data_IF_674506956495
#
_entry.id   IF_674506956495
#
_cell.length_a   1.000
_cell.length_b   1.000
_cell.length_c   1.000
_cell.angle_alpha   90.00
_cell.angle_beta   90.00
_cell.angle_gamma   90.00
#
_symmetry.space_group_name_H-M   'P 1'
#
loop_
_entity.id
_entity.type
_entity.pdbx_description
1 polymer ?
#
# COMPACT_ATOMS: atom_id res chain seq x y z
N UNK A 1 23.88 7.56 23.45
CA UNK A 1 23.60 6.91 22.24
C UNK A 1 23.54 7.44 20.96
N UNK A 2 24.31 7.55 19.97
CA UNK A 2 24.58 8.30 18.61
C UNK A 2 23.12 8.00 18.50
N UNK A 3 22.40 8.94 17.37
CA UNK A 3 21.09 9.06 17.09
C UNK A 3 21.25 8.36 15.47
N UNK A 4 20.56 7.12 15.06
CA UNK A 4 20.35 6.48 14.01
C UNK A 4 20.42 7.49 13.15
N UNK A 5 20.91 7.34 11.95
CA UNK A 5 21.56 8.42 10.46
C UNK A 5 20.15 8.38 9.85
N UNK A 6 20.22 9.69 9.54
CA UNK A 6 19.03 10.34 8.99
C UNK A 6 19.08 9.75 7.79
N UNK A 7 18.34 8.60 7.12
CA UNK A 7 18.28 8.45 5.84
C UNK A 7 17.80 9.56 5.40
N UNK A 8 18.41 9.54 4.09
CA UNK A 8 18.31 10.71 3.15
C UNK A 8 17.14 10.17 2.11
N UNK A 9 16.40 10.25 2.45
CA UNK A 9 14.80 10.12 1.70
C UNK A 9 14.78 11.65 0.76
N UNK A 10 14.63 11.03 -0.51
CA UNK A 10 14.72 11.87 -1.80
C UNK A 10 13.47 11.69 -2.76
N UNK A 11 12.15 13.06 -2.18
CA UNK A 11 11.25 12.66 -3.70
C UNK A 11 11.70 13.16 -4.85
N UNK A 12 11.53 12.19 -5.64
CA UNK A 12 11.55 12.63 -6.79
C UNK A 12 10.53 12.79 -7.87
N UNK A 13 9.53 13.94 -8.42
CA UNK A 13 8.37 14.59 -8.68
C UNK A 13 8.90 13.60 -10.08
N UNK A 14 7.86 12.73 -10.98
CA UNK A 14 7.95 12.73 -12.19
C UNK A 14 7.72 13.82 -13.29
N UNK A 15 7.56 14.63 -13.00
CA UNK A 15 7.27 15.96 -13.99
C UNK A 15 6.02 15.76 -14.49
N UNK A 16 5.27 14.81 -13.99
CA UNK A 16 3.04 14.79 -14.66
C UNK A 16 2.80 15.35 -13.72
N UNK A 17 1.20 15.67 -13.81
CA UNK A 17 0.27 16.32 -12.78
C UNK A 17 -0.09 15.44 -11.65
N UNK A 18 0.46 14.35 -11.78
CA UNK A 18 0.33 13.75 -9.59
C UNK A 18 1.80 12.92 -10.17
N UNK A 19 2.30 12.04 -9.26
CA UNK A 19 2.78 11.15 -9.33
C UNK A 19 4.50 11.55 -8.68
N UNK A 20 5.29 10.67 -7.61
CA UNK A 20 6.33 10.87 -7.13
C UNK A 20 6.69 9.39 -7.23
N UNK A 21 8.45 9.35 -7.51
CA UNK A 21 9.13 8.10 -6.55
C UNK A 21 9.57 8.69 -5.55
N UNK A 22 9.42 7.74 -4.12
CA UNK A 22 10.36 8.18 -3.07
C UNK A 22 11.42 7.14 -3.09
N UNK A 23 12.64 7.67 -2.82
CA UNK A 23 14.07 6.89 -2.97
C UNK A 23 15.24 6.88 -1.84
N UNK A 24 15.82 5.50 -1.36
CA UNK A 24 16.44 5.72 -0.23
C UNK A 24 16.34 5.47 0.92
N UNK A 25 14.96 5.00 1.28
CA UNK A 25 14.27 4.11 2.45
C UNK A 25 13.90 2.47 2.09
N UNK A 26 13.94 2.03 3.18
CA UNK A 26 13.25 0.75 2.88
C UNK A 26 12.53 0.04 4.23
N UNK A 27 11.33 -0.15 3.43
CA UNK A 27 9.99 -0.08 3.80
C UNK A 27 10.01 -1.29 5.48
N UNK A 28 10.85 -2.31 4.93
CA UNK A 28 10.66 -3.67 5.94
C UNK A 28 11.50 -3.19 7.34
N UNK A 29 12.03 -2.17 7.55
CA UNK A 29 12.83 -1.59 8.46
C UNK A 29 11.46 -0.63 9.71
N UNK A 30 11.89 -0.29 10.84
CA UNK A 30 11.59 1.00 11.17
C UNK A 30 11.95 2.31 10.69
N UNK A 31 10.94 2.85 10.81
CA UNK A 31 11.02 4.66 9.70
C UNK A 31 10.56 5.16 11.11
N UNK A 32 11.37 5.83 11.38
CA UNK A 32 10.96 7.12 12.43
C UNK A 32 10.11 8.44 11.63
N UNK A 33 9.69 9.23 12.50
CA UNK A 33 8.79 10.15 12.41
C UNK A 33 8.85 11.39 11.66
N UNK A 34 10.20 11.56 11.61
CA UNK A 34 10.45 12.34 10.53
C UNK A 34 10.62 11.67 9.10
N UNK A 35 11.32 10.67 8.91
CA UNK A 35 10.88 10.54 7.52
C UNK A 35 10.17 9.62 6.84
N UNK A 36 8.97 9.14 7.89
CA UNK A 36 7.44 9.16 7.94
C UNK A 36 6.62 10.25 7.59
N UNK A 37 6.99 11.24 7.76
CA UNK A 37 6.35 12.97 7.56
C UNK A 37 6.88 13.29 6.45
N UNK A 38 7.83 13.18 5.91
CA UNK A 38 8.38 13.59 4.84
C UNK A 38 7.64 12.48 3.60
N UNK A 39 7.50 11.45 4.03
CA UNK A 39 6.28 10.40 3.03
C UNK A 39 5.07 11.10 3.08
N UNK A 40 4.30 11.14 3.87
CA UNK A 40 3.03 11.50 4.28
C UNK A 40 2.81 13.03 3.55
N UNK A 41 3.58 13.95 3.74
CA UNK A 41 4.17 15.27 3.04
C UNK A 41 4.28 15.23 1.42
N UNK A 42 4.95 14.35 0.79
CA UNK A 42 5.06 14.05 -0.62
C UNK A 42 3.71 13.10 -1.02
N UNK A 43 3.24 12.52 0.08
CA UNK A 43 2.06 11.99 -0.85
C UNK A 43 1.10 12.77 -0.71
N UNK A 44 0.82 13.89 0.31
CA UNK A 44 -0.54 14.98 0.21
C UNK A 44 -0.44 16.04 -1.50
N UNK A 45 0.88 15.85 -1.66
CA UNK A 45 1.86 17.10 -2.50
C UNK A 45 1.39 16.18 -4.00
N UNK A 46 1.95 14.89 -4.05
CA UNK A 46 1.73 14.62 -5.23
C UNK A 46 0.93 13.41 -5.55
N UNK A 47 -0.03 13.31 -4.69
CA UNK A 47 -1.13 12.23 -4.74
C UNK A 47 -0.86 10.65 -4.71
N UNK A 48 0.13 10.39 -5.53
CA UNK A 48 0.59 8.94 -5.19
C UNK A 48 2.22 8.87 -5.92
N UNK A 49 3.02 7.80 -4.48
CA UNK A 49 3.95 7.83 -4.28
C UNK A 49 4.49 6.47 -4.63
N UNK A 50 5.76 5.73 -5.10
CA UNK A 50 6.21 4.96 -5.15
C UNK A 50 7.42 5.08 -4.55
N UNK A 51 7.64 3.58 -4.46
CA UNK A 51 8.60 2.86 -3.59
C UNK A 51 9.44 1.53 -4.15
N UNK A 52 10.52 1.95 -4.86
CA UNK A 52 10.96 1.16 -6.02
C UNK A 52 12.11 0.02 -4.81
N UNK A 53 12.16 -1.45 -5.30
CA UNK A 53 13.21 -1.61 -4.34
C UNK A 53 12.78 -2.66 -3.41
N UNK A 54 11.57 -2.68 -3.31
CA UNK A 54 11.12 -3.08 -1.94
C UNK A 54 11.10 -4.56 -1.70
N UNK A 55 11.05 -5.13 -0.54
CA UNK A 55 11.01 -6.32 -0.47
C UNK A 55 10.20 -6.83 0.65
N UNK A 56 9.18 -6.88 0.50
CA UNK A 56 7.59 -7.05 2.16
C UNK A 56 7.40 -8.25 1.74
N UNK A 57 6.90 -8.50 3.37
CA UNK A 57 6.40 -10.07 3.50
C UNK A 57 4.82 -8.98 4.16
N UNK A 58 3.76 -9.86 4.13
CA UNK A 58 2.60 -9.00 4.42
C UNK A 58 2.12 -8.54 6.16
N UNK A 59 3.53 -8.37 6.55
CA UNK A 59 3.37 -8.28 8.28
C UNK A 59 4.51 -6.74 8.29
N UNK A 60 4.86 -6.43 7.42
CA UNK A 60 5.76 -5.10 7.06
C UNK A 60 4.86 -4.41 5.83
N UNK A 61 4.08 -4.96 4.95
CA UNK A 61 3.03 -4.27 4.64
C UNK A 61 2.39 -3.85 5.20
N UNK A 62 1.41 -4.27 6.15
CA UNK A 62 0.77 -3.89 7.09
C UNK A 62 0.91 -2.76 8.30
N UNK A 63 2.13 -3.44 8.46
CA UNK A 63 2.77 -2.34 9.14
C UNK A 63 3.19 -1.02 8.93
N UNK A 64 3.36 -0.76 7.74
CA UNK A 64 4.13 0.20 6.56
C UNK A 64 2.47 1.04 6.75
N UNK A 65 1.75 0.52 6.09
CA UNK A 65 0.12 0.84 5.81
C UNK A 65 -0.46 1.50 7.20
N UNK A 66 -0.09 0.86 8.14
CA UNK A 66 -0.84 1.25 9.71
C UNK A 66 -0.27 3.16 10.08
N UNK A 67 0.74 3.23 9.44
CA UNK A 67 1.48 4.65 10.05
C UNK A 67 0.92 5.94 9.15
N UNK A 68 -0.27 4.98 8.02
CA UNK A 68 -1.16 6.14 7.99
C UNK A 68 -2.73 6.07 8.36
N UNK A 69 -2.83 4.97 9.63
CA UNK A 69 -4.34 5.12 9.88
C UNK A 69 -4.98 3.84 10.27
N UNK A 70 -5.88 3.62 10.80
CA UNK A 70 -6.30 2.38 10.81
C UNK A 70 -6.76 1.58 9.73
N UNK A 71 -6.33 0.29 9.52
CA UNK A 71 -6.58 -0.51 8.15
C UNK A 71 -8.15 -1.00 8.62
N UNK A 72 -8.61 -0.19 7.23
CA UNK A 72 -10.27 -1.77 7.23
C UNK A 72 -9.86 -2.75 6.31
N UNK A 73 -10.78 -3.55 6.92
CA UNK A 73 -10.82 -5.04 6.40
C UNK A 73 -11.15 -5.07 4.92
N UNK A 74 -10.22 -6.10 4.07
CA UNK A 74 -10.31 -6.45 2.88
C UNK A 74 -11.98 -6.64 2.68
N UNK A 75 -12.93 -6.28 1.18
CA UNK A 75 -13.42 -6.65 0.72
C UNK A 75 -13.96 -8.21 0.72
N UNK A 76 -14.44 -9.05 1.38
CA UNK A 76 -14.68 -10.35 1.14
C UNK A 76 -15.31 -10.79 -0.56
N UNK A 77 -14.69 -11.40 -0.84
CA UNK A 77 -14.74 -12.64 -2.05
C UNK A 77 -16.27 -13.17 -2.15
N UNK A 78 -16.90 -13.58 -3.38
CA UNK A 78 -18.12 -14.68 -3.38
C UNK A 78 -18.26 -15.88 -2.45
N UNK A 79 -17.28 -15.85 -1.48
CA UNK A 79 -16.98 -17.07 -0.50
C UNK A 79 -17.21 -16.60 0.93
N UNK A 80 -17.25 -15.19 1.36
CA UNK A 80 -17.08 -14.63 2.71
C UNK A 80 -15.97 -14.84 3.25
N UNK A 81 -14.74 -15.15 2.49
CA UNK A 81 -13.00 -15.58 3.35
C UNK A 81 -12.74 -14.72 3.10
N UNK A 82 -11.79 -14.28 3.58
CA UNK A 82 -10.40 -13.31 3.06
C UNK A 82 -9.36 -14.23 2.16
N UNK A 83 -8.93 -13.53 1.11
CA UNK A 83 -7.96 -14.21 0.31
C UNK A 83 -6.65 -14.76 1.23
N UNK A 84 -6.38 -13.88 1.95
CA UNK A 84 -5.57 -13.97 3.17
C UNK A 84 -5.54 -14.11 4.83
N UNK A 85 -6.01 -14.98 5.16
CA UNK A 85 -6.69 -15.24 6.82
C UNK A 85 -5.75 -14.51 7.34
N UNK A 86 -4.09 -14.73 7.20
CA UNK A 86 -3.20 -14.26 8.44
C UNK A 86 -3.18 -13.17 8.56
N UNK A 87 -3.55 -12.51 7.40
CA UNK A 87 -3.96 -10.59 7.25
C UNK A 87 -5.47 -10.35 6.59
N UNK A 88 -6.69 -9.97 7.08
CA UNK A 88 -7.50 -9.98 6.61
C UNK A 88 -8.03 -8.79 6.32
N UNK A 89 -7.22 -7.76 6.36
CA UNK A 89 -6.87 -6.54 6.04
C UNK A 89 -6.49 -6.54 4.86
N UNK A 90 -5.52 -7.27 4.45
CA UNK A 90 -4.93 -7.25 2.95
C UNK A 90 -5.77 -7.75 1.73
N UNK A 91 -5.85 -7.42 0.75
CA UNK A 91 -6.50 -7.58 -0.82
C UNK A 91 -6.05 -8.41 -1.22
N UNK A 92 -5.56 -9.84 -1.55
CA UNK A 92 -4.92 -10.55 -2.76
C UNK A 92 -5.37 -10.07 -4.06
N UNK A 93 -4.97 -8.86 -4.75
CA UNK A 93 -5.68 -8.43 -5.75
C UNK A 93 -4.29 -9.48 -7.45
N UNK A 94 -5.21 -10.44 -8.02
CA UNK A 94 -4.69 -11.05 -8.81
C UNK A 94 -5.36 -11.94 -9.88
N UNK A 95 -4.92 -12.14 -10.96
CA UNK A 95 -5.30 -13.11 -11.86
C UNK A 95 -4.65 -14.36 -12.22
N UNK A 96 -3.82 -15.04 -10.85
CA UNK A 96 -2.87 -16.10 -10.98
C UNK A 96 -4.24 -17.30 -10.59
N UNK A 97 -4.22 -18.38 -11.00
CA UNK A 97 -4.76 -19.81 -10.84
C UNK A 97 -4.17 -20.49 -10.60
N UNK A 98 -4.20 -21.13 -9.35
CA UNK A 98 -3.82 -22.25 -8.67
C UNK A 98 -4.60 -23.51 -8.27
N UNK A 99 -4.30 -24.71 -8.87
CA UNK A 99 -5.32 -25.52 -8.98
C UNK A 99 -6.46 -25.50 -9.38
N UNK A 100 -6.36 -24.73 -10.21
CA UNK A 100 -7.87 -24.23 -10.85
C UNK A 100 -8.93 -23.35 -9.83
N UNK A 101 -8.17 -22.82 -8.98
CA UNK A 101 -8.84 -21.72 -7.63
C UNK A 101 -8.27 -20.49 -7.88
N UNK A 102 -9.13 -19.19 -8.25
CA UNK A 102 -8.24 -18.08 -8.20
C UNK A 102 -7.50 -17.72 -7.14
N UNK A 103 -5.88 -17.22 -7.18
CA UNK A 103 -5.30 -17.04 -5.78
C UNK A 103 -5.49 -15.93 -5.57
N UNK A 104 -6.45 -14.59 -5.84
CA UNK A 104 -7.11 -13.48 -5.57
C UNK A 104 -8.36 -12.88 -6.10
N UNK A 105 -8.57 -11.84 -5.58
CA UNK A 105 -9.66 -11.18 -6.13
C UNK A 105 -9.84 -10.61 -7.57
N UNK A 106 -11.15 -9.68 -8.26
CA UNK A 106 -10.68 -9.46 -9.68
C UNK A 106 -10.50 -10.26 -10.96
N UNK A 107 -9.59 -11.62 -10.63
CA UNK A 107 -9.07 -11.85 -12.11
C UNK A 107 -7.97 -11.00 -13.23
N UNK A 108 -8.96 -11.62 -14.45
CA UNK A 108 -8.83 -10.57 -15.48
C UNK A 108 -9.77 -9.17 -16.09
N UNK A 109 -10.28 -9.19 -14.98
CA UNK A 109 -11.65 -8.00 -15.00
C UNK A 109 -11.32 -6.74 -15.21
N UNK A 110 -11.05 -6.14 -16.41
CA UNK A 110 -10.95 -4.32 -16.27
C UNK A 110 -12.00 -3.92 -14.91
N UNK A 111 -10.73 -2.97 -14.75
CA UNK A 111 -11.41 -1.98 -13.64
C UNK A 111 -11.74 -0.97 -14.20
N UNK A 112 -12.99 -0.59 -14.38
CA UNK A 112 -13.62 1.02 -14.29
C UNK A 112 -12.92 1.72 -13.55
N UNK A 113 -12.56 3.50 -14.12
CA UNK A 113 -11.72 4.59 -13.04
C UNK A 113 -12.80 4.25 -12.25
N UNK A 114 -12.47 4.15 -10.65
CA UNK A 114 -12.79 4.40 -9.66
C UNK A 114 -11.86 5.35 -8.40
N UNK A 115 -12.72 4.94 -7.27
CA UNK A 115 -11.68 4.91 -5.81
C UNK A 115 -12.20 4.08 -5.41
N UNK A 116 -11.89 3.85 -4.47
CA UNK A 116 -12.15 1.93 -3.43
C UNK A 116 -13.05 2.37 -2.19
N UNK A 117 -13.87 1.77 -2.20
CA UNK A 117 -15.39 1.53 -1.29
C UNK A 117 -15.56 2.71 -1.09
N UNK A 118 -16.06 3.65 -2.09
CA UNK A 118 -17.06 4.94 -2.03
C UNK A 118 -18.38 4.73 -1.41
N UNK A 119 -18.34 3.61 -1.35
CA UNK A 119 -19.85 3.03 -1.01
C UNK A 119 -19.89 3.12 1.09
N UNK A 120 -19.04 3.58 1.13
CA UNK A 120 -19.28 3.14 2.74
C UNK A 120 -19.29 4.59 3.16
N UNK A 121 -19.54 4.78 4.39
CA UNK A 121 -20.27 6.57 4.66
C UNK A 121 -18.48 6.96 5.66
N UNK A 122 -17.68 6.35 5.84
CA UNK A 122 -16.28 7.38 5.36
C UNK A 122 -15.44 6.08 4.19
N UNK A 123 -15.82 6.58 3.34
CA UNK A 123 -14.11 6.19 2.37
C UNK A 123 -13.11 5.86 3.23
N UNK A 124 -12.04 4.98 2.92
CA UNK A 124 -10.43 4.78 2.71
C UNK A 124 -9.84 6.03 2.07
N UNK A 125 -9.13 6.59 2.98
CA UNK A 125 -8.45 7.87 2.62
C UNK A 125 -7.22 7.61 1.56
N UNK A 126 -6.61 6.32 2.00
CA UNK A 126 -5.46 5.82 0.68
C UNK A 126 -5.76 4.48 0.64
N UNK A 127 -4.90 3.82 -0.41
CA UNK A 127 -4.70 2.39 -0.76
C UNK A 127 -3.05 1.97 -1.25
N UNK A 128 -2.79 1.23 -0.36
CA UNK A 128 -0.67 1.05 -0.56
C UNK A 128 -1.13 -0.64 -1.25
N UNK A 129 -0.65 -0.75 -2.70
CA UNK A 129 -0.36 -1.84 -3.21
C UNK A 129 0.83 -1.96 -3.21
N UNK A 130 1.38 -3.58 -3.59
CA UNK A 130 2.97 -4.41 -3.42
C UNK A 130 2.71 -4.95 -4.53
N UNK A 131 3.03 -5.23 -5.49
CA UNK A 131 3.91 -6.19 -6.75
C UNK A 131 5.05 -6.24 -7.35
#
# INVERSE_FOLDING_TARGET
MPGTSATDIQVVPTGGALGADIVGIDLAQDIDDADFRRIEDAWHEHLVVRFRGQTLDDDALAAFSRRFGELDMAPTGRGGKPFNPARPEIVVVSNIVVDGKPAGALGNSELVWHQDMTYNDIPPKASLLYG
#
